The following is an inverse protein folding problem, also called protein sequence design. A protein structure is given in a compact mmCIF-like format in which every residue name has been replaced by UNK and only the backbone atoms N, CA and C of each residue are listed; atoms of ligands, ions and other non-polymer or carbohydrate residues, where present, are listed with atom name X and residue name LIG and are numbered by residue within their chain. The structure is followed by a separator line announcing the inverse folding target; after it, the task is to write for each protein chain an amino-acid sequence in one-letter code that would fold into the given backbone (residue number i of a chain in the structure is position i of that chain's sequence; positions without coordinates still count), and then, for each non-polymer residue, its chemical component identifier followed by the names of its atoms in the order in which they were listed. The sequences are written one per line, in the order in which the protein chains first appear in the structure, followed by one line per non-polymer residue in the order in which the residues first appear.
data_IF_018138787480
#
_entry.id   IF_018138787480
#
_cell.length_a   1.000
_cell.length_b   1.000
_cell.length_c   1.000
_cell.angle_alpha   90.00
_cell.angle_beta   90.00
_cell.angle_gamma   90.00
#
_symmetry.space_group_name_H-M   'P 1'
#
loop_
_entity.id
_entity.type
_entity.pdbx_description
1 polymer ?
#
# COMPACT_ATOMS: atom_id res chain seq x y z
N UNK A 1 -9.07 4.41 -8.42
CA UNK A 1 -8.87 4.94 -8.86
C UNK A 1 -7.96 5.72 -7.49
N UNK A 2 -6.56 6.46 -8.01
CA UNK A 2 -5.93 6.99 -6.96
C UNK A 2 -5.39 8.53 -7.44
N UNK A 3 -4.85 9.10 -6.66
CA UNK A 3 -3.86 10.33 -6.85
C UNK A 3 -2.58 9.65 -6.21
N UNK A 4 -1.84 10.32 -7.83
CA UNK A 4 -0.15 10.41 -7.87
C UNK A 4 0.58 11.90 -7.71
N UNK A 5 1.89 11.45 -7.13
CA UNK A 5 2.52 13.09 -6.70
C UNK A 5 3.77 12.55 -6.87
N UNK A 6 5.15 11.84 -7.68
CA UNK A 6 6.17 11.41 -7.58
C UNK A 6 6.96 11.50 -8.84
N UNK A 7 8.19 11.77 -8.50
CA UNK A 7 9.04 11.55 -9.81
C UNK A 7 10.32 10.68 -9.94
N UNK A 8 9.89 9.67 -9.11
CA UNK A 8 11.12 8.60 -8.90
C UNK A 8 9.73 7.45 -8.75
N UNK A 9 10.16 6.06 -9.49
CA UNK A 9 9.18 4.76 -8.85
C UNK A 9 10.38 3.35 -8.18
N UNK A 10 10.02 2.67 -7.91
CA UNK A 10 10.56 1.49 -6.97
C UNK A 10 11.12 0.98 -8.48
N UNK A 11 12.12 0.17 -9.11
CA UNK A 11 12.50 -0.90 -9.80
C UNK A 11 12.26 -2.27 -9.03
N UNK A 12 11.39 -2.67 -9.83
CA UNK A 12 10.11 -3.78 -9.88
C UNK A 12 11.08 -4.94 -10.25
N UNK A 13 12.03 -5.23 -11.04
CA UNK A 13 13.42 -6.35 -11.20
C UNK A 13 14.14 -6.61 -9.82
N UNK A 14 14.13 -5.36 -9.14
CA UNK A 14 15.51 -5.12 -8.25
C UNK A 14 14.56 -5.62 -6.98
N UNK A 15 13.55 -5.90 -6.48
CA UNK A 15 13.31 -6.19 -5.65
C UNK A 15 14.07 -7.17 -4.54
N UNK A 16 13.99 -7.38 -3.71
CA UNK A 16 15.19 -8.18 -2.96
C UNK A 16 14.45 -9.43 -2.37
N UNK A 17 14.70 -11.02 -1.90
CA UNK A 17 13.87 -11.72 -1.67
C UNK A 17 13.12 -11.43 -0.87
N UNK A 18 11.73 -12.12 -0.25
CA UNK A 18 10.72 -11.29 0.78
C UNK A 18 9.83 -9.85 0.42
N UNK A 19 10.49 -9.36 -0.73
CA UNK A 19 9.51 -8.05 -0.74
C UNK A 19 8.68 -8.30 -2.34
N UNK A 20 7.17 -7.84 -1.70
CA UNK A 20 6.48 -8.68 -2.83
C UNK A 20 5.55 -6.99 -3.52
N UNK A 21 5.56 -7.27 -4.75
CA UNK A 21 4.89 -6.30 -5.49
C UNK A 21 3.58 -6.31 -4.92
N UNK A 22 2.96 -5.07 -4.39
CA UNK A 22 1.55 -5.52 -4.33
C UNK A 22 0.41 -5.02 -5.12
N UNK A 23 1.13 -3.75 -6.20
CA UNK A 23 0.47 -2.99 -6.84
C UNK A 23 0.75 -2.34 -8.03
N UNK A 24 0.27 -2.47 -9.22
CA UNK A 24 0.92 -2.09 -10.27
C UNK A 24 -0.02 -0.78 -10.97
N UNK A 25 0.64 0.04 -11.72
CA UNK A 25 -0.12 1.56 -12.40
C UNK A 25 -0.59 0.72 -13.92
N UNK A 26 -1.80 0.50 -13.76
CA UNK A 26 -2.37 0.22 -15.23
C UNK A 26 -2.06 1.09 -16.13
N UNK A 27 -1.13 2.54 -16.15
CA UNK A 27 -1.34 3.46 -17.22
C UNK A 27 0.07 3.38 -17.97
N UNK A 28 0.85 2.66 -17.19
CA UNK A 28 2.73 2.32 -17.71
C UNK A 28 3.11 1.50 -16.62
N UNK A 29 3.00 0.33 -16.06
CA UNK A 29 2.99 -0.64 -15.52
C UNK A 29 4.21 -0.23 -14.14
N UNK A 30 4.05 0.71 -13.67
CA UNK A 30 5.45 1.04 -12.54
C UNK A 30 4.79 0.57 -11.55
N UNK A 31 5.81 0.30 -10.36
CA UNK A 31 5.17 -0.43 -9.06
C UNK A 31 4.75 0.78 -8.28
N UNK A 32 3.80 0.35 -7.91
CA UNK A 32 2.48 1.05 -6.91
C UNK A 32 2.41 0.84 -5.45
N UNK A 33 3.16 0.24 -5.00
CA UNK A 33 3.08 -0.44 -3.50
C UNK A 33 3.97 -2.04 -3.09
N UNK A 34 4.60 -2.22 -2.27
CA UNK A 34 5.38 -3.38 -1.87
C UNK A 34 5.01 -3.73 -0.51
N UNK A 35 5.21 -5.11 -0.33
CA UNK A 35 4.87 -5.97 1.42
C UNK A 35 5.69 -6.83 1.97
N UNK A 36 5.87 -6.84 2.80
CA UNK A 36 6.99 -7.62 3.26
C UNK A 36 6.85 -9.02 3.31
N UNK A 37 7.17 -10.23 3.01
CA UNK A 37 6.46 -11.64 3.42
C UNK A 37 6.37 -11.82 4.85
N UNK A 38 5.55 -12.16 5.39
CA UNK A 38 5.70 -13.06 6.89
C UNK A 38 6.24 -11.78 7.76
N UNK A 39 5.47 -10.75 7.79
CA UNK A 39 5.65 -9.36 8.36
C UNK A 39 4.84 -8.56 7.96
N UNK A 40 3.84 -7.75 9.24
CA UNK A 40 3.09 -6.78 8.96
C UNK A 40 3.91 -5.26 8.30
N UNK A 41 4.29 -5.05 7.46
CA UNK A 41 4.59 -3.99 6.72
C UNK A 41 4.37 -4.21 5.32
N UNK A 42 4.13 -2.85 4.96
CA UNK A 42 3.82 -2.08 3.36
C UNK A 42 3.89 -0.50 3.10
N UNK A 43 3.84 -0.70 2.25
CA UNK A 43 3.77 0.81 1.70
C UNK A 43 2.70 0.79 0.39
N UNK A 44 3.28 2.19 -0.39
CA UNK A 44 1.88 2.58 -1.50
C UNK A 44 2.76 4.02 -2.07
N UNK A 45 2.69 3.91 -3.69
CA UNK A 45 3.38 4.97 -3.95
C UNK A 45 2.29 5.89 -4.34
N UNK A 46 0.86 5.79 -3.91
CA UNK A 46 0.59 6.89 -4.05
C UNK A 46 -0.47 7.72 -3.16
N UNK A 47 -0.73 8.71 -2.94
CA UNK A 47 -1.07 9.35 -1.98
C UNK A 47 -2.77 8.60 -1.11
N UNK A 48 -2.99 7.58 -0.77
CA UNK A 48 -4.26 6.97 -0.35
C UNK A 48 -4.89 8.30 0.50
N UNK A 49 -4.58 9.11 1.13
CA UNK A 49 -5.38 10.58 1.66
C UNK A 49 -6.06 10.71 0.96
N UNK A 50 -5.36 10.87 -0.51
CA UNK A 50 -5.91 12.07 -1.59
C UNK A 50 -6.00 13.77 -1.27
N UNK A 51 -6.62 14.42 -1.71
CA UNK A 51 -6.51 15.67 -1.57
C UNK A 51 -5.83 16.61 -1.42
N UNK A 52 -6.39 17.14 -3.13
CA UNK A 52 -7.45 16.42 -4.47
C UNK A 52 -7.08 14.65 -4.66
N UNK A 53 -8.67 14.48 -4.97
CA UNK A 53 -8.58 13.25 -5.60
C UNK A 53 -9.31 12.32 -5.17
N UNK A 54 -9.37 11.04 -5.92
CA UNK A 54 -10.35 10.07 -5.57
C UNK A 54 -9.86 9.16 -3.87
N UNK A 55 -11.06 8.83 -3.02
CA UNK A 55 -11.18 8.46 -1.81
C UNK A 55 -10.54 6.37 -1.70
N UNK A 56 -10.77 5.89 -3.12
CA UNK A 56 -10.93 4.50 -3.13
C UNK A 56 -9.89 3.62 -2.67
N UNK A 57 -8.34 4.80 -2.27
CA UNK A 57 -7.38 3.89 -1.19
C UNK A 57 -7.82 4.04 0.17
N UNK A 58 -8.10 4.78 0.66
CA UNK A 58 -8.54 4.72 2.40
C UNK A 58 -8.82 3.40 2.94
N UNK A 59 -9.25 2.77 2.48
CA UNK A 59 -8.93 1.58 2.91
C UNK A 59 -7.29 0.81 3.76
N UNK A 60 -6.45 1.51 3.44
CA UNK A 60 -4.95 1.26 3.49
C UNK A 60 -5.16 1.72 4.82
N UNK A 61 -5.53 3.08 5.10
CA UNK A 61 -5.45 3.28 6.95
C UNK A 61 -6.28 2.08 7.80
N UNK A 62 -7.54 1.75 6.77
CA UNK A 62 -7.83 0.58 7.81
C UNK A 62 -7.31 -0.76 8.34
N UNK A 63 -6.28 -0.69 7.12
CA UNK A 63 -5.70 -2.05 6.88
C UNK A 63 -4.48 -1.82 8.11
N UNK A 64 -3.85 -0.37 7.88
CA UNK A 64 -2.95 -0.42 8.94
C UNK A 64 -2.73 -0.29 10.28
N UNK A 65 -4.49 0.64 10.91
CA UNK A 65 -5.06 -0.18 12.20
C UNK A 65 -5.21 -0.86 12.68
N UNK A 66 -5.57 -2.18 11.68
CA UNK A 66 -5.67 -3.25 12.21
C UNK A 66 -4.75 -4.63 12.09
N UNK A 67 -3.23 -4.11 11.39
CA UNK A 67 -2.05 -4.17 11.56
C UNK A 67 -1.81 -4.07 13.57
N UNK A 68 -2.34 -2.72 13.82
CA UNK A 68 -2.00 -2.30 14.99
C UNK A 68 -2.67 -2.90 16.37
N UNK A 69 -3.64 -3.28 15.86
CA UNK A 69 -4.99 -3.72 16.40
C UNK A 69 -4.24 -5.35 17.30
N UNK A 70 -4.04 -6.34 15.78
CA UNK A 70 -3.57 -7.63 15.41
C UNK A 70 -2.75 -7.41 16.93
N UNK A 71 -1.34 -6.71 16.65
CA UNK A 71 -0.21 -6.38 17.16
C UNK A 71 -0.42 -6.18 18.99
N UNK A 72 -1.51 -5.39 19.62
CA UNK A 72 -2.34 -5.67 20.71
C UNK A 72 -3.02 -6.19 20.99
N UNK A 73 -3.32 -7.49 20.39
CA UNK A 73 -4.57 -8.86 20.39
C UNK A 73 -5.88 -8.10 20.54
N UNK A 74 -6.14 -7.07 20.30
CA UNK A 74 -7.53 -6.53 19.48
C UNK A 74 -7.81 -6.90 18.53
N UNK A 75 -9.41 -7.56 18.16
CA UNK A 75 -10.11 -7.78 16.95
C UNK A 75 -10.27 -7.11 15.56
N UNK A 76 -9.91 -7.11 14.68
CA UNK A 76 -9.85 -6.59 13.17
C UNK A 76 -11.15 -5.59 13.00
N UNK A 77 -11.16 -4.64 12.56
CA UNK A 77 -12.57 -4.04 11.88
C UNK A 77 -12.68 -4.46 10.93
N UNK A 78 -13.52 -4.33 10.13
CA UNK A 78 -14.16 -4.84 8.54
C UNK A 78 -13.44 -3.40 7.06
N UNK A 79 -12.30 -3.64 6.80
CA UNK A 79 -11.96 -2.71 5.60
C UNK A 79 -13.47 -2.35 4.71
N UNK A 80 -13.69 -1.41 4.79
CA UNK A 80 -14.80 -0.60 3.91
C UNK A 80 -14.18 -0.50 2.73
#
# INVERSE_FOLDING_TARGET
IVSMNHGFTVDRETLPTGVEETHVSLFDGTNCGIRLAGRPVFSVQHHPEASPGPQDSHYLFRRFVNMMRTAKGLPEVAER
#
